data_IF_633528753700
#
_entry.id   IF_633528753700
#
_cell.length_a   1.000
_cell.length_b   1.000
_cell.length_c   1.000
_cell.angle_alpha   90.00
_cell.angle_beta   90.00
_cell.angle_gamma   90.00
#
_symmetry.space_group_name_H-M   'P 1'
#
loop_
_entity.id
_entity.type
_entity.pdbx_description
1 polymer ?
#
# COMPACT_ATOMS: atom_id res chain seq x y z
N UNK A 1 -9.79 -17.99 -22.21
CA UNK A 1 -8.55 -18.57 -21.70
C UNK A 1 -7.96 -17.27 -20.26
N UNK A 2 -8.38 -16.65 -20.55
CA UNK A 2 -7.77 -15.73 -19.65
C UNK A 2 -8.60 -15.48 -17.56
N UNK A 3 -9.90 -15.80 -18.23
CA UNK A 3 -10.82 -15.99 -17.10
C UNK A 3 -10.34 -17.39 -16.08
N UNK A 4 -9.86 -18.23 -17.02
CA UNK A 4 -9.51 -19.54 -16.19
C UNK A 4 -8.02 -19.20 -15.61
N UNK A 5 -7.06 -18.92 -15.82
CA UNK A 5 -5.81 -17.87 -15.75
C UNK A 5 -5.97 -17.27 -14.08
N UNK A 6 -6.95 -16.39 -14.39
CA UNK A 6 -7.81 -15.57 -12.78
C UNK A 6 -7.88 -16.71 -11.45
N UNK A 7 -8.71 -17.65 -12.21
CA UNK A 7 -9.11 -18.44 -11.12
C UNK A 7 -7.58 -19.55 -10.09
N UNK A 8 -6.35 -19.67 -10.95
CA UNK A 8 -5.17 -20.31 -11.14
C UNK A 8 -4.76 -18.99 -9.69
N UNK A 9 -4.73 -17.84 -10.37
CA UNK A 9 -4.12 -16.64 -9.41
C UNK A 9 -4.82 -16.62 -8.03
N UNK A 10 -6.12 -16.57 -8.03
CA UNK A 10 -6.63 -16.71 -7.16
C UNK A 10 -6.67 -17.83 -5.80
N UNK A 11 -6.60 -19.05 -6.50
CA UNK A 11 -6.22 -20.48 -5.51
C UNK A 11 -4.68 -20.32 -4.90
N UNK A 12 -3.82 -19.87 -5.83
CA UNK A 12 -2.64 -19.56 -5.99
C UNK A 12 -2.28 -18.79 -4.42
N UNK A 13 -2.78 -17.46 -4.61
CA UNK A 13 -3.27 -16.51 -3.56
C UNK A 13 -3.78 -16.61 -2.04
N UNK A 14 -5.10 -17.43 -2.65
CA UNK A 14 -5.76 -18.51 -1.32
C UNK A 14 -4.79 -19.20 -0.58
N UNK A 15 -3.97 -20.54 -1.11
CA UNK A 15 -3.29 -21.43 -0.55
C UNK A 15 -1.94 -20.19 0.01
N UNK A 16 -1.40 -19.36 -0.40
CA UNK A 16 -0.24 -18.72 0.32
C UNK A 16 -0.68 -17.95 1.41
N UNK A 17 -2.28 -18.05 1.58
CA UNK A 17 -2.89 -16.98 2.68
C UNK A 17 -2.75 -17.75 3.88
N UNK A 18 -3.24 -19.10 3.40
CA UNK A 18 -3.65 -20.10 4.52
C UNK A 18 -2.44 -20.43 5.05
N UNK A 19 -1.24 -20.75 4.25
CA UNK A 19 0.17 -21.70 4.53
C UNK A 19 1.31 -20.48 5.21
N UNK A 20 0.84 -19.14 5.03
CA UNK A 20 2.02 -17.78 5.88
C UNK A 20 1.68 -18.22 7.32
N UNK A 21 2.35 -18.51 7.93
CA UNK A 21 2.52 -17.96 9.54
C UNK A 21 2.52 -16.35 10.10
N UNK A 22 1.42 -15.94 10.42
CA UNK A 22 1.30 -15.12 10.14
C UNK A 22 2.55 -14.55 11.96
N UNK A 23 3.21 -13.14 11.45
CA UNK A 23 4.17 -12.46 12.45
C UNK A 23 3.41 -11.50 13.10
N UNK A 24 3.06 -11.24 14.59
CA UNK A 24 2.90 -10.21 15.24
C UNK A 24 3.91 -9.28 15.80
N UNK A 25 3.97 -8.22 15.89
CA UNK A 25 5.02 -7.27 16.13
C UNK A 25 4.54 -6.52 17.16
N UNK A 26 5.25 -5.91 18.14
CA UNK A 26 5.32 -5.10 19.38
C UNK A 26 4.41 -3.75 18.96
N UNK A 27 5.11 -3.00 17.65
CA UNK A 27 4.39 -1.89 16.70
C UNK A 27 3.11 -1.97 16.11
N UNK A 28 2.55 -0.99 16.47
CA UNK A 28 1.46 -0.81 15.41
C UNK A 28 1.89 -0.80 13.98
N UNK A 29 1.24 -1.76 12.93
CA UNK A 29 1.37 -1.78 11.74
C UNK A 29 -0.02 -1.30 10.84
N UNK A 30 0.50 -0.22 10.33
CA UNK A 30 -0.40 0.15 9.06
C UNK A 30 -0.19 0.09 7.84
N UNK A 31 -1.34 -0.54 7.32
CA UNK A 31 -1.03 -1.08 5.96
C UNK A 31 -1.74 -0.26 4.90
N UNK A 32 -0.98 0.90 4.36
CA UNK A 32 -1.90 1.23 3.09
C UNK A 32 -1.61 0.23 1.65
N UNK A 33 -2.71 -0.09 1.10
CA UNK A 33 -2.57 -0.59 -0.39
C UNK A 33 -4.00 -0.47 -1.09
N UNK A 34 -4.08 -1.16 -2.55
CA UNK A 34 -4.90 -1.37 -3.30
C UNK A 34 -5.53 -3.02 -3.68
N UNK A 35 -6.45 -3.00 -4.17
CA UNK A 35 -6.57 -3.80 -4.89
C UNK A 35 -6.48 -4.12 -6.60
N UNK A 36 -6.22 -2.98 -7.46
CA UNK A 36 -5.90 -2.85 -8.40
C UNK A 36 -4.58 -3.01 -8.23
N UNK A 37 -4.16 -3.31 -9.99
CA UNK A 37 -2.32 -3.43 -10.67
C UNK A 37 -2.40 -1.37 -11.02
N UNK A 38 -1.57 -1.31 -10.82
CA UNK A 38 -1.16 0.04 -11.29
C UNK A 38 -0.90 0.88 -9.91
N UNK A 39 -1.05 2.38 -9.75
CA UNK A 39 -1.23 3.57 -9.49
C UNK A 39 -2.69 4.07 -9.09
N UNK A 40 -2.88 4.18 -8.06
CA UNK A 40 -3.89 4.34 -6.82
C UNK A 40 -4.09 5.84 -5.64
N UNK A 41 -2.62 6.19 -5.75
CA UNK A 41 -2.25 7.16 -4.79
C UNK A 41 -2.10 6.73 -3.50
N UNK A 42 -1.61 5.10 -3.25
CA UNK A 42 -0.86 4.71 -1.74
C UNK A 42 0.08 5.88 -1.46
N UNK A 43 0.85 5.90 -2.32
CA UNK A 43 2.25 6.50 -1.89
C UNK A 43 1.99 7.88 -1.27
N UNK A 44 0.55 8.90 -1.88
CA UNK A 44 0.25 10.00 -1.30
C UNK A 44 -0.60 9.77 0.07
N UNK A 45 -1.17 8.76 0.32
CA UNK A 45 -1.47 8.43 1.63
C UNK A 45 -0.44 7.83 2.60
N UNK A 46 0.24 7.22 2.42
CA UNK A 46 1.54 6.95 2.80
C UNK A 46 2.63 8.36 3.36
N UNK A 47 2.60 9.37 2.29
CA UNK A 47 3.35 10.99 2.54
C UNK A 47 2.67 11.68 3.78
N UNK A 48 1.08 11.49 3.46
CA UNK A 48 0.32 12.06 4.42
C UNK A 48 0.09 11.45 5.62
N UNK A 49 -0.12 10.39 5.91
CA UNK A 49 0.48 9.67 7.25
C UNK A 49 1.85 9.80 7.91
N UNK A 50 2.50 9.64 7.24
CA UNK A 50 3.82 10.15 7.82
C UNK A 50 3.94 11.62 8.19
N UNK A 51 3.43 12.40 7.47
CA UNK A 51 3.30 13.71 8.14
C UNK A 51 2.42 13.90 9.20
N UNK A 52 1.51 13.36 9.44
CA UNK A 52 0.21 13.55 10.50
C UNK A 52 1.43 12.80 11.37
N UNK A 53 1.79 11.98 11.53
CA UNK A 53 2.67 10.80 12.58
C UNK A 53 4.25 12.11 13.15
N UNK A 54 4.49 13.01 11.78
CA UNK A 54 5.31 13.62 12.66
C UNK A 54 4.83 14.78 13.33
N UNK A 55 3.56 15.78 13.12
CA UNK A 55 2.74 16.58 13.80
C UNK A 55 2.62 16.28 15.05
N UNK A 56 2.39 15.10 15.13
CA UNK A 56 1.95 14.36 16.19
C UNK A 56 3.56 13.65 17.57
N UNK A 57 4.29 13.91 16.82
CA UNK A 57 5.58 13.31 17.79
C UNK A 57 5.70 11.98 17.59
N UNK A 58 5.06 11.24 16.91
CA UNK A 58 5.06 9.80 17.00
C UNK A 58 6.20 9.03 16.11
N UNK A 59 6.85 7.95 16.74
CA UNK A 59 8.04 7.56 16.07
C UNK A 59 7.48 6.31 14.79
N UNK A 60 7.84 5.98 13.96
CA UNK A 60 7.40 5.36 12.59
C UNK A 60 8.83 5.19 11.80
N UNK A 61 8.67 4.25 10.67
CA UNK A 61 9.35 4.07 9.31
C UNK A 61 8.13 3.12 8.95
N UNK A 62 8.68 3.68 7.55
CA UNK A 62 7.92 3.03 5.93
C UNK A 62 8.60 1.99 5.38
N UNK A 63 8.05 1.08 5.18
CA UNK A 63 8.19 -0.29 4.81
C UNK A 63 7.87 -0.20 3.50
N UNK A 64 8.62 -0.04 2.26
CA UNK A 64 8.39 -0.54 0.87
C UNK A 64 9.04 -1.30 0.31
N UNK A 65 8.28 -1.98 -1.15
CA UNK A 65 9.06 -3.02 -1.89
C UNK A 65 10.04 -2.17 -2.85
N UNK A 66 11.32 -2.88 -2.90
CA UNK A 66 12.51 -2.53 -3.42
C UNK A 66 12.10 -3.10 -5.44
N UNK A 67 10.70 -2.13 -6.01
CA UNK A 67 10.45 -2.72 -6.90
C UNK A 67 11.18 -2.11 -8.21
N UNK A 68 11.87 -3.72 -8.98
CA UNK A 68 12.43 -3.03 -9.99
C UNK A 68 14.19 -2.44 -9.57
N UNK A 69 14.84 -2.37 -8.50
CA UNK A 69 15.69 -2.15 -8.31
C UNK A 69 16.88 -3.07 -8.18
N UNK A 70 18.07 -3.00 -7.63
CA UNK A 70 19.06 -4.17 -7.67
C UNK A 70 19.43 -4.27 -6.77
N UNK A 71 18.02 -4.03 -5.16
CA UNK A 71 18.57 -4.14 -4.25
C UNK A 71 18.50 -5.88 -3.76
N UNK A 72 19.52 -6.18 -3.09
CA UNK A 72 19.69 -7.97 -3.22
C UNK A 72 18.09 -8.09 -2.01
N UNK A 73 18.16 -7.63 -0.60
CA UNK A 73 17.39 -8.18 0.34
C UNK A 73 16.61 -6.81 1.12
N UNK A 74 17.30 -6.16 1.84
CA UNK A 74 17.17 -5.51 2.54
C UNK A 74 18.00 -3.86 2.54
N UNK A 75 17.34 -2.45 2.69
CA UNK A 75 18.13 -1.28 3.09
C UNK A 75 17.48 -0.81 3.83
N UNK A 76 18.30 0.06 4.65
CA UNK A 76 17.89 1.48 5.47
C UNK A 76 18.29 2.65 3.80
N UNK A 77 17.06 3.54 3.49
CA UNK A 77 17.41 4.23 2.39
C UNK A 77 18.16 5.45 2.77
N UNK A 78 19.41 5.86 2.67
CA UNK A 78 19.98 6.90 2.47
C UNK A 78 19.54 7.57 1.62
N UNK A 79 19.83 9.41 1.76
CA UNK A 79 19.55 10.54 1.13
C UNK A 79 20.46 10.62 -0.29
N UNK A 80 21.61 9.69 -0.38
CA UNK A 80 22.41 9.33 -1.83
C UNK A 80 21.62 8.26 -2.12
N UNK A 81 20.89 7.31 -1.78
CA UNK A 81 20.62 6.15 -2.79
C UNK A 81 19.66 6.37 -3.75
N UNK A 82 19.95 5.94 -4.94
CA UNK A 82 19.50 5.96 -6.24
C UNK A 82 18.05 5.26 -6.47
N UNK A 83 17.08 5.41 -7.12
CA UNK A 83 16.22 4.72 -7.36
C UNK A 83 16.57 3.24 -8.07
N UNK A 84 17.62 3.24 -8.62
CA UNK A 84 18.40 2.15 -9.01
C UNK A 84 18.48 1.43 -8.32
N UNK A 85 18.99 1.26 -6.82
CA UNK A 85 18.81 0.75 -6.04
C UNK A 85 18.44 0.23 -5.12
N UNK A 86 17.41 1.15 -4.53
CA UNK A 86 16.39 0.90 -3.54
C UNK A 86 14.97 1.09 -4.12
N UNK A 87 14.47 1.44 -5.59
CA UNK A 87 13.44 1.72 -6.22
C UNK A 87 12.82 3.48 -6.00
N UNK A 88 11.82 3.78 -6.82
CA UNK A 88 11.23 4.94 -6.92
C UNK A 88 10.55 5.27 -5.90
N UNK A 89 9.84 4.50 -5.36
CA UNK A 89 8.82 4.68 -4.26
C UNK A 89 9.63 5.06 -2.61
N UNK A 90 10.69 4.27 -2.54
CA UNK A 90 11.45 4.26 -1.83
C UNK A 90 12.32 5.68 -1.39
N UNK A 91 13.04 6.05 -2.44
CA UNK A 91 13.29 7.52 -2.79
C UNK A 91 12.49 8.65 -2.46
N UNK A 92 11.64 8.76 -3.45
CA UNK A 92 10.62 9.31 -2.93
C UNK A 92 9.59 9.58 -1.28
N UNK A 93 9.89 8.25 -0.66
CA UNK A 93 9.16 8.61 0.38
C UNK A 93 10.04 8.67 1.45
N UNK A 94 11.25 8.84 1.03
CA UNK A 94 12.59 8.93 2.39
C UNK A 94 12.46 10.42 2.83
N UNK A 95 11.74 11.41 2.00
CA UNK A 95 11.39 13.11 1.78
C UNK A 95 10.33 12.68 3.83
N UNK A 96 9.92 11.89 3.86
CA UNK A 96 9.20 12.11 4.52
C UNK A 96 9.03 11.14 6.18
N UNK A 97 10.60 10.67 5.86
CA UNK A 97 10.51 9.89 7.44
C UNK A 97 11.72 8.75 6.98
N UNK A 98 12.00 7.89 7.94
CA UNK A 98 13.11 7.06 7.37
C UNK A 98 12.06 5.87 6.88
N UNK A 99 12.62 5.12 6.01
CA UNK A 99 12.32 4.02 4.76
C UNK A 99 13.55 2.97 4.59
N UNK A 100 12.68 1.76 5.02
CA UNK A 100 13.57 0.65 4.86
C UNK A 100 13.18 0.10 3.56
N UNK A 101 13.76 0.37 2.38
CA UNK A 101 13.61 -0.35 1.14
C UNK A 101 13.45 -1.59 1.41
N UNK A 102 12.53 -3.04 1.06
CA UNK A 102 12.91 -4.65 1.10
C UNK A 102 12.38 -5.46 -0.50
N UNK A 103 12.83 -6.13 -0.97
CA UNK A 103 12.45 -7.41 -1.46
C UNK A 103 11.42 -8.09 -0.75
N UNK A 104 12.13 -8.89 0.50
CA UNK A 104 10.54 -9.75 1.12
C UNK A 104 10.26 -9.13 2.74
N UNK A 105 9.17 -9.04 2.99
CA UNK A 105 8.93 -8.22 5.01
C UNK A 105 10.08 -8.94 5.33
N UNK A 106 9.97 -10.24 5.49
CA UNK A 106 10.89 -10.98 6.29
C UNK A 106 12.31 -10.30 6.76
N UNK A 107 12.76 -9.85 5.65
CA UNK A 107 14.03 -9.07 5.64
C UNK A 107 14.43 -7.77 6.28
N UNK A 108 12.99 -6.98 6.29
CA UNK A 108 12.95 -5.96 6.80
C UNK A 108 12.80 -5.46 8.64
N UNK A 109 12.53 -6.93 9.17
CA UNK A 109 11.99 -6.91 10.17
C UNK A 109 13.35 -6.76 11.57
N UNK A 110 14.54 -7.43 11.18
CA UNK A 110 15.88 -7.10 11.74
C UNK A 110 15.80 -5.52 12.46
N UNK A 111 15.33 -4.75 11.40
CA UNK A 111 15.69 -2.98 11.07
C UNK A 111 14.24 -2.58 12.02
N UNK A 112 13.48 -2.92 11.53
CA UNK A 112 12.37 -2.79 12.27
C UNK A 112 12.40 -2.94 14.00
N UNK A 113 13.08 -4.03 14.44
CA UNK A 113 13.23 -4.12 15.78
C UNK A 113 14.49 -3.38 16.16
N UNK A 114 15.65 -3.42 15.40
CA UNK A 114 16.94 -2.50 15.71
C UNK A 114 16.38 -1.14 15.98
N UNK A 115 15.28 -0.21 14.59
CA UNK A 115 14.86 1.23 15.14
C UNK A 115 13.90 0.96 16.52
N UNK A 116 13.08 0.05 16.76
CA UNK A 116 11.91 -0.01 17.43
C UNK A 116 10.80 1.25 17.07
N UNK A 117 10.49 1.43 16.27
CA UNK A 117 8.95 2.87 15.97
C UNK A 117 7.66 2.29 16.88
N UNK A 118 7.15 2.78 17.41
CA UNK A 118 5.87 2.63 17.73
C UNK A 118 5.08 2.11 16.34
N UNK A 119 5.08 3.40 15.07
CA UNK A 119 4.58 2.76 14.33
C UNK A 119 5.73 2.05 13.09
N UNK A 120 4.74 1.07 12.37
CA UNK A 120 5.35 0.67 11.55
C UNK A 120 4.05 0.95 10.18
N UNK A 121 4.35 1.42 9.07
CA UNK A 121 3.52 1.80 8.09
C UNK A 121 4.38 1.10 6.56
N UNK A 122 3.14 0.14 6.21
CA UNK A 122 3.87 -0.92 4.87
C UNK A 122 2.82 0.17 3.94
N UNK A 123 3.98 0.65 2.65
CA UNK A 123 3.51 0.77 1.33
C UNK A 123 3.10 -0.60 0.52
N UNK A 124 1.77 -1.21 0.17
CA UNK A 124 1.65 -1.68 -0.62
C UNK A 124 1.67 -3.04 -0.29
N UNK A 125 1.57 -3.21 1.08
CA UNK A 125 1.67 -4.38 2.05
C UNK A 125 0.27 -4.83 2.26
N UNK A 126 -1.30 -5.15 1.66
CA UNK A 126 -2.37 -5.28 1.82
C UNK A 126 -2.32 -6.65 1.48
N UNK A 127 -1.95 -7.52 0.69
CA UNK A 127 -1.90 -8.69 0.05
C UNK A 127 -0.81 -9.62 0.16
N UNK A 128 0.01 -9.24 1.60
CA UNK A 128 1.01 -9.73 1.86
C UNK A 128 0.58 -10.36 3.18
N UNK A 129 0.22 -11.80 3.49
CA UNK A 129 -0.17 -12.49 4.85
C UNK A 129 1.14 -12.38 5.88
N UNK A 130 2.07 -12.19 5.86
CA UNK A 130 3.28 -12.17 7.05
C UNK A 130 2.81 -11.62 7.96
N UNK A 131 2.75 -10.23 8.20
CA UNK A 131 2.65 -9.53 9.25
C UNK A 131 0.83 -9.18 9.72
N UNK A 132 0.47 -9.49 10.70
CA UNK A 132 -0.70 -8.73 11.33
C UNK A 132 -0.68 -7.32 10.94
N UNK A 133 -1.79 -7.12 10.74
CA UNK A 133 -2.12 -5.24 10.51
C UNK A 133 -2.96 -4.59 11.87
N UNK A 134 -2.74 -3.69 12.15
CA UNK A 134 -3.79 -2.96 13.12
C UNK A 134 -4.48 -2.24 12.17
N UNK A 135 -4.01 -1.60 11.43
CA UNK A 135 -5.10 -0.58 10.39
C UNK A 135 -4.79 -1.40 8.70
N UNK A 136 -6.01 -1.49 8.30
CA UNK A 136 -5.93 -1.85 6.78
C UNK A 136 -6.30 -0.18 5.86
N UNK A 137 -5.75 0.66 5.19
CA UNK A 137 -6.19 1.88 4.32
C UNK A 137 -6.18 0.93 2.98
N UNK A 138 -7.69 1.33 2.44
CA UNK A 138 -7.53 0.70 0.90
C UNK A 138 -7.41 2.09 0.14
N UNK A 139 -6.76 2.10 -1.17
CA UNK A 139 -6.71 2.85 -1.91
C UNK A 139 -7.72 3.03 -3.06
N UNK A 140 -8.50 3.43 -3.76
CA UNK A 140 -8.95 3.30 -5.13
C UNK A 140 -8.97 4.58 -5.91
N UNK A 141 -8.39 4.60 -6.67
CA UNK A 141 -8.26 5.86 -8.29
C UNK A 141 -9.96 5.92 -8.52
N UNK A 142 -10.15 7.06 -8.18
CA UNK A 142 -11.70 7.68 -8.60
C UNK A 142 -11.93 7.56 -9.92
N UNK A 143 -10.87 7.98 -10.75
CA UNK A 143 -10.73 7.96 -12.22
C UNK A 143 -11.13 6.52 -12.71
N UNK A 144 -10.24 5.72 -12.76
CA UNK A 144 -10.00 4.66 -12.90
C UNK A 144 -11.11 3.15 -12.77
N UNK A 145 -11.11 3.93 -11.34
CA UNK A 145 -12.22 2.62 -10.23
C UNK A 145 -11.23 1.27 -10.22
N UNK A 146 -12.44 0.40 -10.65
CA UNK A 146 -11.87 -1.26 -10.42
C UNK A 146 -11.79 -1.45 -11.67
N UNK A 147 -12.28 -0.83 -13.28
CA UNK A 147 -12.26 -1.20 -14.28
C UNK A 147 -12.75 -2.00 -14.39
N UNK A 148 -12.61 -3.38 -15.40
CA UNK A 148 -13.94 -4.12 -15.82
C UNK A 148 -14.58 -5.39 -14.36
N UNK A 149 -13.84 -5.17 -13.41
CA UNK A 149 -14.19 -5.95 -12.22
C UNK A 149 -13.55 -7.13 -11.96
N UNK A 150 -12.77 -7.26 -13.05
CA UNK A 150 -12.05 -9.34 -12.84
C UNK A 150 -10.61 -9.16 -12.38
N UNK A 151 -10.48 -10.46 -11.68
CA UNK A 151 -9.19 -10.14 -11.62
C UNK A 151 -8.11 -10.85 -12.49
N UNK A 152 -6.36 -10.66 -12.43
CA UNK A 152 -5.71 -10.56 -13.29
C UNK A 152 -5.82 -12.43 -13.82
N UNK A 153 -4.94 -12.14 -14.42
CA UNK A 153 -5.32 -11.51 -16.13
C UNK A 153 -6.31 -10.99 -16.85
N UNK A 154 -7.44 -11.47 -16.40
CA UNK A 154 -8.60 -11.33 -17.21
C UNK A 154 -8.83 -9.61 -16.55
N UNK A 155 -8.76 -9.08 -16.14
CA UNK A 155 -8.59 -7.67 -15.51
C UNK A 155 -8.01 -7.12 -14.47
N UNK A 156 -7.73 -5.77 -13.86
CA UNK A 156 -6.94 -5.61 -12.90
C UNK A 156 -6.77 -5.91 -12.14
N UNK A 157 -7.86 -6.65 -11.56
CA UNK A 157 -7.58 -6.73 -9.71
C UNK A 157 -6.90 -7.73 -9.54
N UNK A 158 -6.33 -6.97 -8.57
CA UNK A 158 -5.56 -8.32 -7.66
C UNK A 158 -5.75 -9.14 -6.61
N UNK A 159 -7.41 -8.43 -6.46
CA UNK A 159 -8.04 -9.76 -5.57
C UNK A 159 -9.92 -9.24 -6.16
N UNK A 160 -10.97 -9.46 -5.55
CA UNK A 160 -12.03 -9.36 -5.72
C UNK A 160 -12.07 -8.01 -4.63
N UNK A 161 -12.88 -6.72 -5.66
CA UNK A 161 -13.89 -5.78 -4.60
C UNK A 161 -13.72 -6.36 -2.93
N UNK A 162 -15.12 -7.38 -3.02
CA UNK A 162 -15.68 -7.75 -1.51
C UNK A 162 -14.84 -8.69 -0.78
N UNK A 163 -13.07 -8.74 -1.51
CA UNK A 163 -12.34 -9.15 -0.59
C UNK A 163 -11.59 -8.17 0.32
N UNK A 164 -11.42 -7.24 -0.44
CA UNK A 164 -10.51 -5.86 -0.52
C UNK A 164 -11.43 -5.01 0.38
N UNK A 165 -12.46 -4.83 0.51
CA UNK A 165 -13.29 -4.22 1.15
C UNK A 165 -13.16 -5.02 2.63
N UNK A 166 -14.00 -6.66 2.77
CA UNK A 166 -13.90 -7.08 4.21
C UNK A 166 -12.55 -6.58 5.07
N UNK A 167 -11.27 -6.78 4.27
CA UNK A 167 -9.82 -6.50 4.59
C UNK A 167 -9.18 -5.59 5.35
N UNK A 168 -10.42 -4.28 4.84
CA UNK A 168 -9.71 -2.69 4.95
C UNK A 168 -10.89 -2.31 6.09
N UNK A 169 -10.26 -1.04 6.84
CA UNK A 169 -10.94 -0.83 7.79
C UNK A 169 -11.31 0.68 7.28
N UNK A 170 -10.64 0.96 6.55
CA UNK A 170 -10.75 2.67 5.79
C UNK A 170 -11.03 2.67 4.30
N UNK A 171 -11.22 3.23 3.73
CA UNK A 171 -11.02 3.42 2.07
C UNK A 171 -11.01 5.24 2.06
N UNK A 172 -10.01 5.18 1.03
CA UNK A 172 -9.43 6.34 0.36
C UNK A 172 -10.30 6.22 -1.30
N UNK A 173 -10.47 7.33 -1.48
CA UNK A 173 -11.18 7.44 -3.29
C UNK A 173 -9.91 8.52 -3.50
N UNK A 174 -8.99 8.41 -4.58
CA UNK A 174 -7.92 9.50 -4.24
C UNK A 174 -7.97 9.64 -5.83
N UNK A 175 -8.45 11.23 -6.19
CA UNK A 175 -8.58 11.81 -7.44
C UNK A 175 -9.61 13.17 -7.64
N UNK A 176 -9.12 14.21 -8.60
CA UNK A 176 -10.20 15.33 -8.57
C UNK A 176 -11.30 15.11 -8.63
N UNK A 177 -11.67 14.26 -9.45
CA UNK A 177 -13.38 14.20 -10.15
C UNK A 177 -14.03 13.09 -9.23
N UNK A 178 -15.46 12.98 -8.97
CA UNK A 178 -15.97 12.09 -8.48
C UNK A 178 -16.13 10.81 -8.76
N UNK A 179 -16.23 9.67 -8.56
CA UNK A 179 -16.23 8.35 -9.34
C UNK A 179 -17.91 8.32 -9.74
N UNK A 180 -17.16 8.39 -11.02
CA UNK A 180 -18.59 7.72 -11.71
C UNK A 180 -19.05 6.60 -12.03
N UNK A 181 -17.90 5.41 -10.95
CA UNK A 181 -19.13 4.07 -10.99
C UNK A 181 -20.05 4.27 -9.85
N UNK A 182 -21.18 3.93 -10.12
CA UNK A 182 -22.25 4.20 -9.25
C UNK A 182 -22.47 2.83 -7.95
N UNK A 183 -21.80 1.23 -9.34
CA UNK A 183 -21.66 0.33 -8.57
C UNK A 183 -20.32 -0.19 -7.57
N UNK A 184 -19.54 0.70 -7.98
CA UNK A 184 -18.47 0.95 -6.63
C UNK A 184 -18.61 1.85 -5.41
N UNK A 185 -18.94 2.77 -6.02
CA UNK A 185 -19.96 3.64 -4.74
C UNK A 185 -20.86 2.60 -3.76
N UNK A 186 -21.91 2.30 -4.08
CA UNK A 186 -23.02 1.02 -3.52
C UNK A 186 -22.13 0.25 -3.03
N UNK A 187 -21.02 -0.18 -3.56
CA UNK A 187 -20.60 -1.43 -3.13
C UNK A 187 -19.42 -1.12 -1.90
N UNK A 188 -18.87 0.61 -1.85
CA UNK A 188 -18.80 0.73 -0.92
C UNK A 188 -19.37 1.19 0.23
N UNK A 189 -20.28 1.98 -0.14
CA UNK A 189 -21.28 2.32 1.00
C UNK A 189 -22.32 0.74 1.67
N UNK A 190 -22.75 0.07 0.99
CA UNK A 190 -22.87 -1.61 1.51
C UNK A 190 -22.08 -1.94 2.72
N UNK A 191 -20.58 -1.58 2.50
CA UNK A 191 -19.62 -2.57 3.12
C UNK A 191 -19.65 -1.80 4.54
N UNK A 192 -20.48 -0.76 4.86
CA UNK A 192 -20.37 0.25 6.03
C UNK A 192 -19.07 0.31 6.62
N UNK A 193 -17.80 0.63 6.01
CA UNK A 193 -16.68 1.42 6.12
C UNK A 193 -16.43 2.42 5.88
N UNK A 194 -15.73 3.70 6.56
CA UNK A 194 -15.90 4.72 6.65
C UNK A 194 -14.69 4.96 5.35
N UNK A 195 -15.21 5.89 4.15
CA UNK A 195 -14.22 6.11 3.45
C UNK A 195 -14.58 7.90 2.76
N UNK A 196 -13.23 8.17 2.61
CA UNK A 196 -12.59 9.50 2.19
C UNK A 196 -12.61 9.71 0.86
N UNK A 197 -13.19 10.90 -0.13
CA UNK A 197 -12.39 11.28 -1.10
C UNK A 197 -11.61 12.24 -0.99
N UNK A 198 -9.88 12.21 -1.55
CA UNK A 198 -9.38 13.22 -1.77
C UNK A 198 -8.58 13.27 -2.59
N UNK A 199 -8.87 14.43 -2.68
CA UNK A 199 -7.92 15.13 -4.40
C UNK A 199 -6.34 15.43 -4.37
N UNK A 200 -6.09 15.08 -5.16
CA UNK A 200 -4.16 15.18 -5.40
C UNK A 200 -3.92 16.66 -5.57
N UNK A 201 -4.09 17.63 -4.92
CA UNK A 201 -3.74 19.05 -5.11
C UNK A 201 -1.45 18.89 -5.28
N UNK A 202 -1.21 19.62 -6.52
CA UNK A 202 -0.07 19.93 -6.98
C UNK A 202 0.40 20.80 -6.57
N UNK A 203 1.35 21.06 -5.34
CA UNK A 203 1.78 21.91 -5.04
C UNK A 203 2.85 22.99 -5.75
N UNK A 204 2.22 24.72 -6.35
CA UNK A 204 2.88 25.64 -6.82
C UNK A 204 4.19 25.57 -7.03
N UNK A 205 4.74 25.22 -5.84
CA UNK A 205 6.26 26.07 -5.45
C UNK A 205 6.84 25.16 -4.99
N UNK A 206 6.92 23.93 -6.76
CA UNK A 206 8.57 23.23 -6.77
C UNK A 206 9.63 24.27 -8.07
N UNK A 207 9.62 25.53 -7.10
CA UNK A 207 11.09 26.08 -8.19
C UNK A 207 11.31 26.94 -7.11
N UNK A 208 12.64 27.43 -7.66
CA UNK A 208 13.95 28.23 -6.71
C UNK A 208 14.16 27.60 -5.51
N UNK A 209 15.09 26.59 -5.05
CA UNK A 209 16.36 27.26 -4.81
C UNK A 209 17.54 25.79 -5.65
#
# INVERSE_FOLDING_TARGET
IMIFFSYIYIFLGFVRTQTTKKIVLPQKIICVGNITLGESGKTQIVAWLARTLIQKNISFVIVTKAYKSRLAKVKLVEKTDTAKEVGDESVMLRKYGSVIATKKINYALPLIQQMNPEIVILDDGMQNPVLQKNLQILTIDSLNGIGNNRIFPAGPLRESLKSGLAKSDLIFMIGNNKCKDSSLIGNISLSQKPYFAAAIKLKENLDKD
#
